data_IF_798619445266
#
_entry.id   IF_798619445266
#
_cell.length_a   1.000
_cell.length_b   1.000
_cell.length_c   1.000
_cell.angle_alpha   90.00
_cell.angle_beta   90.00
_cell.angle_gamma   90.00
#
_symmetry.space_group_name_H-M   'P 1'
#
loop_
_entity.id
_entity.type
_entity.pdbx_description
1 polymer ?
#
# COMPACT_ATOMS: atom_id res chain seq x y z
N UNK A 1 24.61 43.77 -13.70
CA UNK A 1 24.21 43.20 -12.29
C UNK A 1 25.51 42.50 -11.68
N UNK A 2 26.32 43.37 -10.82
CA UNK A 2 27.34 42.22 -10.08
C UNK A 2 26.39 40.96 -9.04
N UNK A 3 26.43 39.89 -9.43
CA UNK A 3 25.92 38.70 -8.38
C UNK A 3 26.73 38.79 -7.49
N UNK A 4 27.00 39.34 -6.29
CA UNK A 4 27.58 38.89 -5.12
C UNK A 4 27.60 37.58 -5.01
N UNK A 5 29.05 36.61 -5.03
CA UNK A 5 29.28 35.44 -4.86
C UNK A 5 28.80 35.06 -3.92
N UNK A 6 27.84 34.58 -3.14
CA UNK A 6 27.48 33.79 -1.39
C UNK A 6 27.69 32.40 -1.72
N UNK A 7 28.93 32.05 -0.43
CA UNK A 7 28.85 30.20 -0.51
C UNK A 7 27.41 30.10 -0.29
N UNK A 8 26.64 29.18 -1.24
CA UNK A 8 26.22 28.49 -1.13
C UNK A 8 25.93 26.68 -1.07
N UNK A 9 25.11 25.99 -0.46
CA UNK A 9 25.35 24.57 -1.12
C UNK A 9 25.79 24.03 -2.34
N UNK A 10 25.65 24.66 -3.27
CA UNK A 10 26.33 24.70 -4.29
C UNK A 10 27.28 25.22 -5.20
N UNK A 11 28.48 25.97 -3.73
CA UNK A 11 29.29 26.14 -4.06
C UNK A 11 29.20 28.02 -4.90
N UNK A 12 28.49 28.64 -5.63
CA UNK A 12 28.30 30.02 -6.32
C UNK A 12 26.83 30.17 -5.81
N UNK A 13 26.20 31.01 -5.95
CA UNK A 13 24.71 31.95 -6.44
C UNK A 13 24.26 31.87 -8.14
N UNK A 14 25.55 32.35 -8.64
CA UNK A 14 25.54 32.48 -9.70
C UNK A 14 25.75 31.33 -10.66
N UNK A 15 26.06 29.92 -10.31
CA UNK A 15 26.58 28.70 -10.57
C UNK A 15 25.05 28.16 -9.86
N UNK A 16 23.89 28.72 -9.37
CA UNK A 16 22.76 28.15 -8.85
C UNK A 16 21.09 28.46 -9.57
N UNK A 17 21.54 29.51 -10.03
CA UNK A 17 20.88 30.73 -10.97
C UNK A 17 20.97 29.74 -11.92
N UNK A 18 22.48 29.82 -13.12
CA UNK A 18 22.83 29.03 -14.04
C UNK A 18 21.85 27.63 -14.28
N UNK A 19 22.02 26.78 -13.29
CA UNK A 19 21.48 25.55 -13.34
C UNK A 19 19.99 25.62 -13.23
N UNK A 20 19.34 26.55 -12.27
CA UNK A 20 17.98 26.68 -12.40
C UNK A 20 17.36 27.28 -13.37
N UNK A 21 17.93 27.83 -14.85
CA UNK A 21 17.49 28.39 -15.60
C UNK A 21 17.56 27.30 -16.79
N UNK A 22 18.41 26.02 -16.73
CA UNK A 22 18.78 25.32 -17.24
C UNK A 22 17.73 24.07 -17.00
N UNK A 23 17.10 23.95 -15.74
CA UNK A 23 16.51 23.12 -15.43
C UNK A 23 14.84 23.50 -15.51
N UNK A 24 14.34 24.98 -15.63
CA UNK A 24 13.20 25.84 -15.40
C UNK A 24 12.04 25.20 -16.32
N UNK A 25 12.66 24.61 -17.44
CA UNK A 25 11.37 24.28 -18.57
C UNK A 25 11.17 22.65 -17.83
N UNK A 26 12.23 21.90 -17.68
CA UNK A 26 11.70 20.51 -17.20
C UNK A 26 10.32 20.73 -16.05
N UNK A 27 11.16 21.71 -14.72
CA UNK A 27 10.40 22.06 -13.43
C UNK A 27 9.26 22.41 -13.85
N UNK A 28 8.76 23.21 -15.00
CA UNK A 28 8.10 24.07 -15.01
C UNK A 28 6.81 22.75 -15.76
N UNK A 29 7.52 21.95 -16.65
CA UNK A 29 6.62 20.98 -17.61
C UNK A 29 6.19 20.35 -16.36
N UNK A 30 6.82 19.58 -15.22
CA UNK A 30 6.64 18.68 -14.56
C UNK A 30 5.26 19.24 -13.61
N UNK A 31 5.88 20.49 -12.83
CA UNK A 31 5.09 21.56 -12.21
C UNK A 31 3.69 21.53 -12.87
N UNK A 32 2.72 21.51 -14.16
CA UNK A 32 2.16 21.77 -15.07
C UNK A 32 1.40 20.00 -14.99
N UNK A 33 2.39 19.27 -15.05
CA UNK A 33 1.92 17.64 -15.26
C UNK A 33 1.13 17.27 -14.32
N UNK A 34 -0.62 16.67 -14.60
CA UNK A 34 -1.41 16.40 -14.10
C UNK A 34 -1.39 15.48 -12.85
N UNK A 35 0.03 14.43 -13.02
CA UNK A 35 0.11 13.76 -12.13
C UNK A 35 0.91 14.49 -10.79
N UNK A 36 1.07 16.11 -10.86
CA UNK A 36 1.42 16.71 -9.45
C UNK A 36 0.80 17.82 -9.20
N UNK A 37 -0.35 17.25 -9.89
CA UNK A 37 -1.68 18.12 -9.43
C UNK A 37 -2.49 17.66 -8.45
N UNK A 38 -2.20 17.26 -7.13
CA UNK A 38 -3.01 17.06 -5.92
C UNK A 38 -3.24 18.12 -5.78
N UNK A 39 -5.19 18.16 -6.18
CA UNK A 39 -6.26 19.40 -5.26
C UNK A 39 -5.99 19.13 -3.51
N UNK A 40 -5.79 20.72 -2.84
CA UNK A 40 -6.21 21.04 -1.58
C UNK A 40 -7.36 19.40 -0.99
N UNK A 41 -8.30 19.90 -1.98
CA UNK A 41 -9.82 18.83 -1.01
C UNK A 41 -9.04 16.91 -1.40
N UNK A 42 -7.98 16.90 -2.22
CA UNK A 42 -8.04 15.33 -2.46
C UNK A 42 -6.82 15.22 -0.98
N UNK A 43 -6.25 15.96 -1.08
CA UNK A 43 -5.05 16.04 0.03
C UNK A 43 -5.87 16.03 1.42
N UNK A 44 -7.15 16.91 1.75
CA UNK A 44 -7.50 16.64 2.68
C UNK A 44 -8.62 15.35 2.97
N UNK A 45 -9.03 14.89 1.80
CA UNK A 45 -10.25 13.81 1.76
C UNK A 45 -8.72 12.49 3.02
N UNK A 46 -7.56 12.40 1.61
CA UNK A 46 -7.31 11.27 2.36
C UNK A 46 -6.26 11.62 3.96
N UNK A 47 -5.85 12.74 3.93
CA UNK A 47 -5.66 13.21 5.37
C UNK A 47 -6.73 12.61 6.79
N UNK A 48 -7.99 12.94 6.21
CA UNK A 48 -9.27 12.79 6.74
C UNK A 48 -9.60 11.37 7.40
N UNK A 49 -8.93 10.16 6.04
CA UNK A 49 -9.52 9.01 6.01
C UNK A 49 -8.24 8.06 6.79
N UNK A 50 -6.59 8.73 6.40
CA UNK A 50 -6.09 8.57 7.49
C UNK A 50 -5.68 9.10 9.09
N UNK A 51 -6.32 9.89 9.46
CA UNK A 51 -6.40 10.20 10.40
C UNK A 51 -7.58 8.88 11.39
N UNK A 52 -8.84 8.85 10.58
CA UNK A 52 -9.31 8.02 10.79
C UNK A 52 -8.95 6.58 11.39
N UNK A 53 -8.55 5.77 10.17
CA UNK A 53 -7.61 5.00 10.40
C UNK A 53 -6.49 4.56 11.82
N UNK A 54 -6.40 5.88 12.00
CA UNK A 54 -5.28 6.04 12.99
C UNK A 54 -5.79 5.69 14.23
N UNK A 55 -5.73 4.53 15.31
CA UNK A 55 -6.48 4.19 15.87
C UNK A 55 -6.03 4.91 17.40
N UNK A 56 -5.01 5.42 17.76
CA UNK A 56 -4.71 6.87 18.44
C UNK A 56 -5.54 7.76 18.11
N UNK A 57 -6.09 8.20 17.27
CA UNK A 57 -6.84 9.58 16.89
C UNK A 57 -8.95 9.24 16.65
N UNK A 58 -8.86 8.17 16.34
CA UNK A 58 -10.10 7.43 16.13
C UNK A 58 -11.33 8.31 16.48
N UNK A 59 -11.11 8.32 17.91
CA UNK A 59 -12.29 9.32 19.11
C UNK A 59 -12.49 10.59 18.57
N UNK A 60 -11.33 11.28 17.63
CA UNK A 60 -11.28 12.81 17.64
C UNK A 60 -12.42 12.87 16.07
N UNK A 61 -12.52 12.16 14.87
CA UNK A 61 -13.08 12.61 14.32
C UNK A 61 -14.47 11.47 13.73
N UNK A 62 -15.31 11.73 14.59
CA UNK A 62 -16.72 10.82 14.36
C UNK A 62 -17.68 11.30 13.22
N UNK A 63 -16.96 11.42 11.82
CA UNK A 63 -17.81 11.75 11.20
C UNK A 63 -18.32 10.62 10.16
N UNK A 64 -19.72 10.50 10.41
CA UNK A 64 -20.17 9.66 8.97
C UNK A 64 -19.77 9.79 7.67
N UNK A 65 -19.66 10.68 7.07
CA UNK A 65 -19.26 11.01 5.81
C UNK A 65 -17.94 9.76 5.49
N UNK A 66 -16.77 10.44 6.38
CA UNK A 66 -15.62 10.30 6.33
C UNK A 66 -14.96 8.59 6.64
N UNK A 67 -16.72 7.80 7.31
CA UNK A 67 -16.54 6.28 7.25
C UNK A 67 -17.25 5.79 5.89
N UNK A 68 -17.88 6.50 4.88
CA UNK A 68 -18.47 6.18 3.74
C UNK A 68 -17.41 5.88 2.75
N UNK A 69 -16.24 6.99 2.58
CA UNK A 69 -15.62 7.07 1.89
C UNK A 69 -14.75 5.63 2.44
N UNK A 70 -14.05 5.77 3.53
CA UNK A 70 -13.24 4.29 3.95
C UNK A 70 -13.87 2.92 4.01
N UNK A 71 -14.97 3.27 3.91
CA UNK A 71 -16.41 1.96 3.24
C UNK A 71 -16.27 1.41 1.71
N UNK A 72 -15.95 2.65 1.01
CA UNK A 72 -15.85 3.02 -0.59
C UNK A 72 -14.44 2.09 -1.15
N UNK A 73 -13.54 2.83 0.23
CA UNK A 73 -12.43 2.41 -0.70
C UNK A 73 -12.25 0.96 -0.28
N UNK A 74 -12.39 0.50 1.16
CA UNK A 74 -12.38 -0.78 1.39
C UNK A 74 -13.31 -2.04 0.31
N UNK A 75 -14.17 -1.36 0.09
CA UNK A 75 -15.20 -2.47 -1.13
C UNK A 75 -14.45 -1.97 -1.86
N UNK A 76 -14.03 -1.21 -2.67
CA UNK A 76 -13.17 -1.22 -3.73
C UNK A 76 -11.93 -1.97 -4.00
N UNK A 77 -10.87 -1.94 -2.73
CA UNK A 77 -10.02 -2.94 -2.28
C UNK A 77 -10.31 -4.41 -2.11
N UNK A 78 -11.19 -4.75 -1.85
CA UNK A 78 -11.52 -6.11 -2.12
C UNK A 78 -12.06 -6.63 -3.91
N UNK A 79 -12.67 -5.96 -3.97
CA UNK A 79 -12.90 -5.91 -5.36
C UNK A 79 -11.77 -6.24 -6.37
N UNK A 80 -10.58 -5.16 -5.94
CA UNK A 80 -9.37 -5.41 -6.76
C UNK A 80 -8.26 -6.94 -6.60
N UNK A 81 -9.08 -7.13 -5.14
CA UNK A 81 -8.40 -8.52 -4.97
C UNK A 81 -9.21 -9.38 -5.60
N UNK A 82 -10.09 -9.59 -5.82
CA UNK A 82 -10.96 -10.49 -6.82
C UNK A 82 -10.75 -10.56 -8.61
N UNK A 83 -10.24 -9.58 -9.23
CA UNK A 83 -9.61 -9.42 -10.13
C UNK A 83 -8.70 -10.55 -10.17
N UNK A 84 -8.46 -11.61 -11.09
CA UNK A 84 -7.62 -12.51 -10.95
C UNK A 84 -5.87 -11.17 -11.38
N UNK A 85 -5.05 -11.60 -10.45
CA UNK A 85 -3.80 -10.98 -10.35
C UNK A 85 -2.85 -11.39 -11.92
N UNK A 86 -2.48 -10.43 -12.99
CA UNK A 86 -2.22 -11.60 -14.08
C UNK A 86 -0.67 -11.09 -12.71
N UNK A 87 -0.60 -12.61 -12.46
CA UNK A 87 0.86 -13.18 -12.23
C UNK A 87 2.08 -12.72 -13.47
N UNK A 88 2.86 -11.98 -13.29
CA UNK A 88 3.79 -12.07 -14.39
C UNK A 88 4.78 -12.94 -13.98
N UNK A 89 4.63 -14.38 -14.60
CA UNK A 89 5.53 -15.86 -14.14
C UNK A 89 6.61 -15.39 -15.33
N UNK A 90 7.70 -14.96 -15.29
CA UNK A 90 8.51 -15.36 -16.54
C UNK A 90 8.90 -16.71 -16.64
N UNK A 91 8.23 -17.03 -18.31
CA UNK A 91 7.92 -17.68 -19.22
C UNK A 91 9.40 -18.74 -19.43
N UNK A 92 9.63 -19.62 -18.78
CA UNK A 92 10.80 -20.65 -19.27
C UNK A 92 9.53 -21.85 -20.26
N UNK A 93 10.17 -21.39 -21.21
CA UNK A 93 10.05 -22.35 -22.41
C UNK A 93 10.61 -23.85 -22.11
N UNK A 94 9.05 -24.81 -21.66
CA UNK A 94 9.61 -26.28 -22.16
C UNK A 94 8.67 -27.23 -22.90
N UNK A 95 9.29 -27.07 -24.37
CA UNK A 95 8.37 -28.30 -25.49
C UNK A 95 8.10 -29.37 -24.70
N UNK A 96 7.09 -29.95 -24.59
CA UNK A 96 6.71 -31.54 -24.63
C UNK A 96 5.22 -31.44 -25.66
N UNK A 97 5.77 -32.13 -26.54
CA UNK A 97 4.76 -33.10 -27.75
C UNK A 97 3.58 -33.54 -27.38
N UNK A 98 2.56 -33.03 -28.02
CA UNK A 98 1.25 -33.68 -27.66
C UNK A 98 1.45 -35.23 -28.27
N UNK A 99 0.67 -36.32 -27.41
CA UNK A 99 -0.03 -37.39 -27.96
C UNK A 99 -1.32 -37.72 -27.01
N UNK A 100 -2.26 -37.52 -28.35
CA UNK A 100 -3.57 -38.39 -27.86
C UNK A 100 -3.47 -39.90 -27.25
N UNK A 101 -4.04 -39.88 -26.28
CA UNK A 101 -5.02 -40.59 -26.04
C UNK A 101 -5.85 -41.08 -24.74
N UNK A 102 -7.55 -41.40 -24.85
CA UNK A 102 -8.63 -41.83 -24.41
C UNK A 102 -8.94 -41.69 -22.75
N UNK A 103 -10.39 -41.36 -22.75
CA UNK A 103 -11.05 -41.22 -21.88
C UNK A 103 -10.93 -42.27 -20.35
N UNK A 104 -10.31 -42.31 -19.27
CA UNK A 104 -10.59 -43.66 -18.29
C UNK A 104 -10.75 -41.91 -16.74
N UNK A 105 -12.14 -42.61 -16.37
CA UNK A 105 -11.98 -42.08 -15.15
C UNK A 105 -11.90 -42.66 -14.02
N UNK A 106 -11.70 -42.55 -12.56
CA UNK A 106 -11.23 -43.31 -11.89
C UNK A 106 -12.93 -43.48 -11.03
N UNK A 107 -12.91 -44.40 -10.22
CA UNK A 107 -13.69 -44.29 -9.13
C UNK A 107 -13.89 -43.47 -7.90
N UNK A 108 -14.28 -42.66 -7.63
CA UNK A 108 -14.62 -42.14 -6.51
C UNK A 108 -15.27 -42.43 -4.94
N UNK A 109 -14.17 -43.27 -4.43
CA UNK A 109 -14.06 -43.94 -3.26
C UNK A 109 -14.50 -42.96 -1.89
N UNK A 110 -15.54 -43.51 -1.69
CA UNK A 110 -16.60 -42.50 -0.77
C UNK A 110 -15.54 -42.83 0.72
N UNK A 111 -15.52 -40.97 1.56
CA UNK A 111 -15.01 -42.01 2.74
C UNK A 111 -15.82 -42.07 3.57
N UNK A 112 -15.20 -43.15 4.18
CA UNK A 112 -16.29 -43.32 5.52
C UNK A 112 -16.18 -42.82 6.94
N UNK A 113 -17.44 -42.52 7.48
CA UNK A 113 -16.88 -41.30 8.36
C UNK A 113 -16.59 -42.14 9.86
N UNK A 114 -15.81 -41.36 10.22
CA UNK A 114 -15.24 -41.64 11.61
C UNK A 114 -16.22 -41.73 12.74
N UNK A 115 -16.11 -42.46 13.73
CA UNK A 115 -17.02 -43.03 14.71
C UNK A 115 -17.07 -41.84 16.13
N UNK A 116 -16.39 -40.51 15.74
CA UNK A 116 -16.35 -39.63 16.63
C UNK A 116 -16.93 -38.09 15.54
N UNK A 117 -17.00 -38.28 14.20
CA UNK A 117 -17.78 -37.48 13.38
C UNK A 117 -18.68 -37.66 13.50
N UNK A 118 -19.35 -38.97 14.00
CA UNK A 118 -21.33 -39.78 13.84
C UNK A 118 -21.61 -39.14 14.97
N UNK A 119 -20.74 -38.97 15.86
CA UNK A 119 -21.19 -38.78 17.67
C UNK A 119 -21.28 -36.91 17.71
N UNK A 120 -20.93 -36.32 16.58
CA UNK A 120 -20.98 -34.50 17.24
C UNK A 120 -21.84 -34.34 15.89
N UNK A 121 -22.66 -35.51 14.88
CA UNK A 121 -23.13 -34.85 13.87
C UNK A 121 -24.36 -33.78 14.17
N UNK A 122 -25.10 -33.99 15.39
CA UNK A 122 -26.11 -33.06 15.67
C UNK A 122 -25.83 -31.61 16.34
N UNK A 123 -24.48 -31.67 16.58
CA UNK A 123 -23.63 -30.49 17.01
C UNK A 123 -23.31 -29.73 15.85
N UNK A 124 -22.54 -30.62 15.01
CA UNK A 124 -22.06 -29.94 13.63
C UNK A 124 -22.57 -29.54 12.98
N UNK A 125 -23.90 -30.30 12.74
CA UNK A 125 -25.36 -29.82 11.91
C UNK A 125 -26.03 -28.56 12.75
N UNK A 126 -25.92 -28.29 14.24
CA UNK A 126 -26.33 -27.23 14.86
C UNK A 126 -25.21 -25.65 14.50
N UNK A 127 -24.16 -26.33 15.15
CA UNK A 127 -23.25 -25.28 14.11
C UNK A 127 -23.26 -24.73 12.83
N UNK A 128 -23.35 -25.39 11.93
CA UNK A 128 -23.60 -24.95 10.73
C UNK A 128 -25.28 -24.56 10.55
N UNK A 129 -26.09 -24.69 11.10
CA UNK A 129 -27.25 -24.29 10.59
C UNK A 129 -27.23 -22.88 11.22
N UNK A 130 -26.21 -22.85 12.91
CA UNK A 130 -26.01 -21.01 12.81
C UNK A 130 -25.02 -20.35 12.14
N UNK A 131 -24.10 -20.98 11.11
CA UNK A 131 -23.80 -20.18 10.33
C UNK A 131 -24.81 -20.36 8.48
N UNK A 132 -25.70 -20.75 8.48
CA UNK A 132 -26.56 -20.65 7.57
C UNK A 132 -27.31 -18.96 8.01
N UNK A 133 -25.97 -17.90 8.13
CA UNK A 133 -26.46 -16.49 7.46
C UNK A 133 -26.82 -16.40 5.96
N UNK A 134 -27.46 -16.10 5.10
CA UNK A 134 -27.24 -15.61 3.82
C UNK A 134 -25.66 -15.57 3.59
N UNK A 135 -25.44 -15.35 1.71
CA UNK A 135 -24.20 -15.28 1.61
C UNK A 135 -23.93 -13.81 2.26
N UNK A 136 -23.23 -13.34 2.96
CA UNK A 136 -23.27 -11.69 3.87
C UNK A 136 -22.09 -11.70 2.45
N UNK A 137 -22.87 -10.24 2.07
CA UNK A 137 -22.69 -9.68 0.87
C UNK A 137 -21.81 -8.71 1.15
N UNK A 138 -20.52 -8.30 0.35
CA UNK A 138 -19.38 -8.16 0.66
C UNK A 138 -19.37 -6.83 1.61
N UNK A 139 -20.14 -5.66 0.97
CA UNK A 139 -20.65 -4.12 1.99
C UNK A 139 -20.83 -4.64 3.25
N UNK A 140 -21.88 -5.88 3.94
CA UNK A 140 -22.01 -6.11 4.78
C UNK A 140 -20.71 -6.91 5.79
N UNK A 141 -20.02 -7.32 5.34
CA UNK A 141 -18.57 -7.96 5.91
C UNK A 141 -17.76 -6.74 6.14
N UNK A 142 -17.77 -5.83 5.31
CA UNK A 142 -16.64 -4.37 5.42
C UNK A 142 -17.85 -3.77 6.68
N UNK A 143 -18.86 -3.69 6.68
CA UNK A 143 -19.42 -3.00 7.68
C UNK A 143 -19.22 -3.79 9.13
N UNK A 144 -19.38 -4.95 9.35
CA UNK A 144 -19.19 -5.92 10.66
C UNK A 144 -17.76 -5.14 11.03
N UNK A 145 -16.71 -5.26 9.79
CA UNK A 145 -15.24 -4.97 9.94
C UNK A 145 -15.08 -3.39 10.93
N UNK A 146 -15.56 -2.34 9.96
CA UNK A 146 -16.11 -0.97 10.48
C UNK A 146 -16.67 -0.99 11.52
N UNK A 147 -17.65 -1.16 12.12
CA UNK A 147 -18.06 -1.52 13.40
C UNK A 147 -17.32 -2.23 14.61
N UNK A 148 -17.02 -3.28 14.36
CA UNK A 148 -15.89 -3.83 15.20
C UNK A 148 -14.54 -3.13 15.60
N UNK A 149 -13.84 -2.39 14.72
CA UNK A 149 -13.15 -1.10 14.98
C UNK A 149 -13.70 0.10 15.45
N UNK A 150 -14.74 0.59 15.29
CA UNK A 150 -15.88 1.68 15.71
C UNK A 150 -15.81 1.48 17.35
N UNK A 151 -16.23 -0.25 17.55
CA UNK A 151 -16.18 -0.58 19.14
C UNK A 151 -14.93 -0.85 19.99
N UNK A 152 -13.78 -0.98 19.47
CA UNK A 152 -12.49 -0.56 20.00
C UNK A 152 -11.96 0.50 20.41
N UNK A 153 -11.21 0.32 21.90
CA UNK A 153 -10.74 1.93 22.55
C UNK A 153 -9.61 1.85 21.81
N UNK A 154 -9.72 3.65 21.63
CA UNK A 154 -8.35 3.89 21.30
C UNK A 154 -7.15 3.69 22.61
N UNK A 155 -5.92 4.01 21.28
CA UNK A 155 -4.53 3.45 21.67
C UNK A 155 -4.09 4.70 22.04
N UNK A 156 -3.29 4.68 23.53
CA UNK A 156 -2.34 5.59 23.55
C UNK A 156 -1.12 5.97 22.43
N UNK A 157 -1.27 7.84 22.83
CA UNK A 157 -0.24 8.52 21.76
C UNK A 157 1.12 7.59 21.86
N UNK A 158 1.64 7.03 22.61
CA UNK A 158 3.11 6.45 22.63
C UNK A 158 2.86 4.89 21.85
N UNK A 159 2.44 4.27 22.03
CA UNK A 159 2.10 3.02 21.16
C UNK A 159 2.40 3.52 19.87
N UNK A 160 2.88 2.00 18.98
CA UNK A 160 2.87 2.72 17.22
C UNK A 160 1.63 2.16 16.70
N UNK A 161 1.03 3.18 15.94
CA UNK A 161 -0.31 2.42 15.58
C UNK A 161 -0.24 1.62 14.34
N UNK A 162 1.08 1.62 13.37
CA UNK A 162 1.94 0.31 12.63
C UNK A 162 1.46 -0.87 12.99
N UNK A 163 2.22 -0.93 14.80
CA UNK A 163 2.71 -2.20 15.29
C UNK A 163 1.30 -2.99 15.44
N UNK A 164 0.44 -2.12 15.61
CA UNK A 164 -1.50 -2.57 16.33
C UNK A 164 -1.98 -3.13 15.29
N UNK A 165 -2.02 -2.18 14.05
CA UNK A 165 -2.83 -2.77 12.97
C UNK A 165 -2.00 -4.31 12.53
N UNK A 166 -0.76 -4.12 12.80
CA UNK A 166 -0.08 -5.50 12.32
C UNK A 166 -0.83 -6.84 13.42
N UNK A 167 -0.61 -6.49 14.60
CA UNK A 167 -1.63 -7.55 15.44
C UNK A 167 -3.21 -7.59 15.12
N UNK A 168 -3.50 -6.52 14.35
CA UNK A 168 -5.11 -6.73 14.20
C UNK A 168 -5.36 -7.23 12.46
N UNK A 169 -4.18 -7.69 11.87
CA UNK A 169 -4.38 -7.44 10.74
C UNK A 169 -5.26 -9.00 10.19
N UNK A 170 -5.28 -10.23 11.28
CA UNK A 170 -5.98 -10.77 11.09
C UNK A 170 -7.28 -11.21 11.14
N UNK A 171 -7.81 -9.90 12.39
CA UNK A 171 -8.91 -9.78 12.65
C UNK A 171 -9.65 -8.64 12.22
N UNK A 172 -9.22 -7.61 11.10
CA UNK A 172 -9.23 -6.74 10.13
C UNK A 172 -8.74 -6.40 8.89
N UNK A 173 -8.48 -7.70 8.07
CA UNK A 173 -7.70 -7.81 7.20
C UNK A 173 -7.95 -6.64 6.05
N UNK A 174 -8.81 -5.88 5.60
CA UNK A 174 -9.04 -4.95 4.54
C UNK A 174 -8.82 -4.11 4.88
N UNK A 175 -8.96 -3.30 6.59
CA UNK A 175 -8.95 -2.12 6.99
C UNK A 175 -7.14 -2.15 7.63
N UNK A 176 -6.88 -3.04 7.68
CA UNK A 176 -5.39 -3.33 8.11
C UNK A 176 -4.52 -2.64 6.99
N UNK A 177 -5.09 -3.66 5.77
CA UNK A 177 -4.41 -3.45 4.80
C UNK A 177 -4.27 -2.01 3.92
N UNK A 178 -5.36 -0.92 4.19
CA UNK A 178 -5.94 0.40 3.94
C UNK A 178 -4.96 0.95 4.73
N UNK A 179 -4.93 0.99 6.06
CA UNK A 179 -4.62 1.44 7.33
C UNK A 179 -2.87 1.53 6.91
N UNK A 180 -2.15 0.16 6.44
CA UNK A 180 -1.00 0.55 6.50
C UNK A 180 -0.08 1.48 4.89
N UNK A 181 -1.35 1.17 4.06
CA UNK A 181 -1.00 2.43 2.57
C UNK A 181 -1.02 4.11 3.29
N UNK A 182 -2.20 4.50 4.54
CA UNK A 182 -1.89 5.33 4.30
C UNK A 182 -1.18 5.86 5.58
N UNK A 183 -0.79 5.31 6.99
CA UNK A 183 0.23 5.47 8.28
C UNK A 183 1.70 4.99 7.38
N UNK A 184 2.16 4.24 6.04
CA UNK A 184 3.37 4.69 5.44
C UNK A 184 3.93 5.46 4.82
N UNK A 185 3.10 6.47 4.78
CA UNK A 185 3.11 7.76 3.80
C UNK A 185 3.81 8.84 4.86
N UNK A 186 5.09 9.31 4.08
CA UNK A 186 6.06 10.15 4.91
C UNK A 186 5.12 11.89 4.88
N UNK A 187 5.26 12.24 6.43
CA UNK A 187 5.01 13.27 6.26
C UNK A 187 5.91 14.72 5.78
N UNK A 188 6.77 14.23 5.76
CA UNK A 188 8.16 15.43 5.37
C UNK A 188 9.32 14.61 4.06
N UNK A 189 9.76 15.83 3.46
CA UNK A 189 10.37 15.28 2.20
C UNK A 189 11.67 14.76 2.67
N UNK A 190 12.12 15.11 4.26
CA UNK A 190 13.29 14.73 5.02
C UNK A 190 13.79 13.08 3.91
N UNK A 191 13.72 12.15 3.83
CA UNK A 191 14.04 10.98 3.75
C UNK A 191 14.59 11.01 2.12
N UNK A 192 13.47 11.67 1.21
CA UNK A 192 14.11 12.18 -0.19
C UNK A 192 14.95 12.75 -0.39
N UNK A 193 14.99 13.88 0.25
CA UNK A 193 16.41 15.03 0.77
C UNK A 193 17.61 14.57 0.99
N UNK A 194 17.71 13.49 2.03
CA UNK A 194 18.74 12.34 1.95
C UNK A 194 19.06 11.30 1.47
N UNK A 195 18.14 10.91 0.20
CA UNK A 195 18.54 10.20 -0.92
C UNK A 195 19.09 11.26 -1.80
N UNK A 196 18.73 12.37 -1.82
CA UNK A 196 19.38 13.26 -3.01
C UNK A 196 20.86 13.92 -2.50
N UNK A 197 20.81 13.80 -0.89
CA UNK A 197 22.26 14.42 -0.63
C UNK A 197 23.52 13.21 -0.20
N UNK A 198 22.97 12.17 -0.19
CA UNK A 198 23.55 11.11 -0.49
C UNK A 198 23.69 10.64 -2.04
N UNK A 199 23.26 11.05 -3.32
CA UNK A 199 23.57 10.99 -4.59
C UNK A 199 24.09 12.27 -4.86
N UNK A 200 24.15 13.20 -4.17
CA UNK A 200 25.44 14.50 -4.54
C UNK A 200 26.71 13.95 -3.68
N UNK A 201 26.85 13.24 -2.90
CA UNK A 201 27.94 12.76 -2.23
C UNK A 201 28.74 11.56 -3.04
N UNK A 202 27.78 10.82 -3.60
CA UNK A 202 28.17 9.65 -4.84
C UNK A 202 28.47 10.35 -6.27
N UNK A 203 27.90 10.91 -6.54
CA UNK A 203 27.64 11.48 -7.65
C UNK A 203 28.59 12.84 -7.86
N UNK A 204 29.80 12.90 -7.84
CA UNK A 204 30.81 13.77 -7.79
C UNK A 204 31.24 14.22 -9.71
N UNK A 205 31.56 15.67 -8.83
CA UNK A 205 31.88 16.05 -10.48
C UNK A 205 33.20 15.16 -11.14
N UNK A 206 33.59 14.59 -10.73
CA UNK A 206 35.25 13.74 -11.32
C UNK A 206 33.98 12.95 -12.08
N UNK A 207 32.83 12.00 -11.74
CA UNK A 207 32.14 11.09 -11.91
C UNK A 207 31.14 11.49 -12.54
N UNK A 208 31.11 12.57 -13.28
CA UNK A 208 30.07 13.16 -14.20
C UNK A 208 29.28 12.48 -15.18
N UNK A 209 30.04 11.49 -15.82
CA UNK A 209 29.80 10.57 -16.99
C UNK A 209 29.23 9.43 -16.73
N UNK A 210 28.68 9.37 -15.76
CA UNK A 210 27.44 8.19 -15.62
C UNK A 210 26.09 8.64 -16.14
N UNK A 211 25.70 6.94 -16.86
CA UNK A 211 24.25 7.27 -17.06
C UNK A 211 23.22 6.98 -15.97
N UNK A 212 22.09 8.14 -16.33
CA UNK A 212 21.25 8.35 -15.18
C UNK A 212 20.70 6.82 -14.65
N UNK A 213 20.61 5.63 -15.76
CA UNK A 213 20.20 4.73 -14.20
C UNK A 213 21.33 4.04 -13.81
N UNK A 214 23.16 3.67 -14.08
CA UNK A 214 23.47 3.31 -13.16
C UNK A 214 23.60 4.34 -11.92
N UNK A 215 23.53 5.63 -11.96
CA UNK A 215 23.47 6.97 -11.30
C UNK A 215 22.44 6.10 -9.81
N UNK A 216 20.95 5.43 -10.76
CA UNK A 216 19.86 5.15 -10.14
C UNK A 216 20.22 4.19 -8.72
N UNK A 217 21.12 2.88 -9.95
CA UNK A 217 21.71 1.53 -9.10
C UNK A 217 22.52 1.69 -8.09
N UNK A 218 23.82 2.61 -8.07
CA UNK A 218 24.55 3.09 -7.01
C UNK A 218 23.80 3.96 -5.89
N UNK A 219 23.00 4.73 -6.13
CA UNK A 219 22.50 5.07 -4.95
C UNK A 219 21.45 4.12 -4.31
N UNK A 220 20.97 3.31 -5.06
CA UNK A 220 19.92 2.02 -4.22
C UNK A 220 20.76 1.20 -3.39
N UNK A 221 22.47 0.76 -4.46
CA UNK A 221 22.46 0.17 -3.08
C UNK A 221 23.40 0.87 -1.98
N UNK A 222 23.74 2.11 -2.18
CA UNK A 222 24.33 2.92 -0.66
C UNK A 222 22.95 2.88 -0.02
N UNK A 223 21.93 2.67 -0.16
CA UNK A 223 20.73 3.03 1.00
C UNK A 223 20.25 2.10 1.56
N UNK A 224 20.38 0.33 0.73
CA UNK A 224 20.35 -0.95 1.18
C UNK A 224 21.64 -1.55 1.53
N UNK A 225 22.58 -1.49 1.25
CA UNK A 225 23.92 -1.83 1.77
C UNK A 225 24.24 -1.19 3.52
#
# INVERSE_FOLDING_TARGET
MLILDVRTRWNSLYLMMERFCEQFPALQAAAIHQRFKLKADDIQAFLEEATLLDPRFKSNMDRDEIWDRVRSSAMAAIEKLSEPRETHVHAEEEEREEDEDENYTPPVKQKKRTALEEFFEEEDSKLLSTQQQPPVSIAQRVEQVIQLYRSLPPIPTKDSASFWWWKKSDALPVLSALAEKYLCVQASSTPSERVFSTAGDTLSPERSRILPERANMTIFLHKNC
#
